data_IF_157014768275
#
_entry.id   IF_157014768275
#
_cell.length_a   1.000
_cell.length_b   1.000
_cell.length_c   1.000
_cell.angle_alpha   90.00
_cell.angle_beta   90.00
_cell.angle_gamma   90.00
#
_symmetry.space_group_name_H-M   'P 1'
#
loop_
_entity.id
_entity.type
_entity.pdbx_description
1 polymer ?
#
# COMPACT_ATOMS: atom_id res chain seq x y z
N UNK A 1 1.15 -5.17 16.19
CA UNK A 1 1.74 -4.64 15.50
C UNK A 1 1.66 -3.30 14.95
N UNK A 2 3.05 -2.46 15.17
CA UNK A 2 3.45 -1.12 14.89
C UNK A 2 4.23 -1.41 13.63
N UNK A 3 4.39 -0.28 12.72
CA UNK A 3 5.75 0.02 11.84
C UNK A 3 6.09 1.35 12.15
N UNK A 4 7.03 1.18 12.57
CA UNK A 4 7.89 2.39 12.57
C UNK A 4 9.07 3.04 12.16
N UNK A 5 9.28 4.13 11.52
CA UNK A 5 10.26 4.37 10.86
C UNK A 5 10.89 5.89 11.49
N UNK A 6 12.46 5.39 11.47
CA UNK A 6 12.74 7.21 11.90
C UNK A 6 14.48 7.39 11.21
N UNK A 7 14.07 8.74 11.05
CA UNK A 7 15.28 9.59 9.81
C UNK A 7 15.37 9.14 8.56
N UNK A 8 14.33 8.45 8.00
CA UNK A 8 14.48 8.09 7.11
C UNK A 8 14.55 9.04 5.53
N UNK A 9 16.08 9.00 4.73
CA UNK A 9 16.39 9.75 3.83
C UNK A 9 16.48 8.89 2.46
N UNK A 10 16.31 9.49 1.24
CA UNK A 10 16.04 8.96 0.36
C UNK A 10 16.52 10.00 -0.50
N UNK A 11 17.50 9.87 -1.73
CA UNK A 11 18.49 10.95 -2.54
C UNK A 11 18.33 9.77 -4.08
N UNK A 12 17.83 10.50 -5.15
CA UNK A 12 17.92 10.16 -6.41
C UNK A 12 19.51 10.53 -7.29
N UNK A 13 20.03 9.59 -7.94
CA UNK A 13 21.58 10.76 -8.55
C UNK A 13 20.49 11.31 -9.87
N UNK A 14 20.94 12.64 -10.27
CA UNK A 14 20.21 13.24 -11.13
C UNK A 14 20.50 12.57 -12.89
N UNK A 15 20.05 12.65 -13.50
CA UNK A 15 19.99 11.58 -14.89
C UNK A 15 21.21 12.63 -15.63
N UNK A 16 22.00 12.52 -16.61
CA UNK A 16 23.15 12.84 -17.55
C UNK A 16 23.90 14.11 -16.72
N UNK A 17 24.25 13.89 -15.42
CA UNK A 17 24.93 15.16 -14.51
C UNK A 17 24.15 16.50 -13.98
N UNK A 18 22.52 15.75 -13.57
CA UNK A 18 22.47 16.67 -12.90
C UNK A 18 22.15 16.65 -11.47
N UNK A 19 21.77 17.88 -11.03
CA UNK A 19 22.21 17.63 -9.28
C UNK A 19 21.64 16.25 -8.88
N UNK A 20 22.08 15.47 -7.54
CA UNK A 20 21.10 14.67 -6.96
C UNK A 20 20.02 15.40 -6.41
N UNK A 21 18.65 15.06 -6.14
CA UNK A 21 17.61 15.56 -6.08
C UNK A 21 17.25 14.62 -4.65
N UNK A 22 17.46 15.16 -3.06
CA UNK A 22 16.41 15.07 -1.69
C UNK A 22 15.04 14.93 -2.05
N UNK A 23 14.40 13.50 -1.56
CA UNK A 23 13.04 13.32 -2.03
C UNK A 23 12.46 13.23 -1.02
N UNK A 24 13.50 12.73 0.47
CA UNK A 24 13.05 12.39 1.91
C UNK A 24 14.19 13.09 2.45
N UNK A 25 13.83 13.82 3.63
CA UNK A 25 14.83 14.23 4.52
C UNK A 25 14.54 14.12 5.94
N UNK A 26 15.04 12.98 6.20
CA UNK A 26 14.79 12.60 7.72
C UNK A 26 13.25 12.66 8.43
N UNK A 27 12.86 11.41 8.15
CA UNK A 27 11.14 11.42 7.58
C UNK A 27 11.40 10.37 9.25
N UNK A 28 10.20 10.64 10.06
CA UNK A 28 9.45 9.94 11.22
C UNK A 28 8.54 9.53 11.04
N UNK A 29 7.96 8.57 10.95
CA UNK A 29 6.71 8.11 10.89
C UNK A 29 6.63 7.13 12.06
N UNK A 30 5.30 6.92 12.04
CA UNK A 30 4.64 5.31 12.63
C UNK A 30 3.14 5.34 12.55
N UNK A 31 2.87 4.23 12.63
CA UNK A 31 1.47 3.93 12.17
C UNK A 31 1.24 2.27 13.06
N UNK A 32 0.03 2.21 13.84
CA UNK A 32 -0.42 0.99 14.86
C UNK A 32 -1.58 -0.18 14.02
N UNK A 33 -1.44 -0.80 15.14
CA UNK A 33 -2.56 -2.03 14.70
C UNK A 33 -3.83 -1.31 14.80
N UNK A 34 -4.80 -1.04 13.98
CA UNK A 34 -5.77 -0.55 13.86
C UNK A 34 -6.39 0.41 13.68
N UNK A 35 -4.96 1.71 13.16
CA UNK A 35 -4.77 2.82 12.69
C UNK A 35 -5.27 2.57 11.31
N UNK A 36 -5.37 3.83 10.70
CA UNK A 36 -5.51 4.70 9.26
C UNK A 36 -4.72 6.03 9.29
N UNK A 37 -3.54 5.73 8.65
CA UNK A 37 -3.02 7.36 8.47
C UNK A 37 -2.61 7.67 7.77
N UNK A 38 -3.16 8.69 6.97
CA UNK A 38 -2.84 9.49 5.58
C UNK A 38 -2.02 10.33 5.44
N UNK A 39 -1.25 9.90 4.74
CA UNK A 39 0.00 10.87 4.31
C UNK A 39 -0.27 11.59 2.51
N UNK A 40 -0.47 13.19 3.35
CA UNK A 40 -1.01 14.08 2.17
C UNK A 40 -0.03 14.97 1.96
N UNK A 41 0.07 15.28 0.58
CA UNK A 41 1.19 16.06 0.20
C UNK A 41 0.94 16.94 -1.68
N UNK A 42 1.59 17.81 -2.23
CA UNK A 42 1.66 18.32 -3.47
C UNK A 42 2.10 17.03 -4.51
N UNK A 43 1.61 16.63 -5.42
CA UNK A 43 2.52 16.27 -6.51
C UNK A 43 4.14 15.76 -6.56
N UNK A 44 4.77 14.68 -6.72
CA UNK A 44 6.32 14.71 -6.27
C UNK A 44 6.79 15.11 -5.33
N UNK A 45 5.98 15.31 -4.05
CA UNK A 45 6.49 15.50 -3.09
C UNK A 45 7.19 14.40 -2.21
N UNK A 46 7.73 13.45 -2.70
CA UNK A 46 7.93 11.81 -2.04
C UNK A 46 7.41 11.18 -1.69
N UNK A 47 5.85 11.14 -2.01
CA UNK A 47 4.86 10.14 -0.96
C UNK A 47 4.86 8.91 -1.24
N UNK A 48 4.75 8.47 -2.58
CA UNK A 48 5.20 6.75 -3.47
C UNK A 48 6.32 6.47 -3.01
N UNK A 49 7.88 7.38 -2.82
CA UNK A 49 8.79 6.70 -2.46
C UNK A 49 8.75 6.52 -0.97
N UNK A 50 8.03 7.06 0.14
CA UNK A 50 7.82 6.72 1.19
C UNK A 50 6.87 5.89 1.26
N UNK A 51 6.32 5.63 0.56
CA UNK A 51 5.77 3.89 0.43
C UNK A 51 6.32 2.96 -0.08
N UNK A 52 7.38 3.11 -0.84
CA UNK A 52 8.03 2.36 -1.48
C UNK A 52 9.27 1.82 -0.16
N UNK A 53 9.85 2.83 0.49
CA UNK A 53 10.76 2.21 1.15
C UNK A 53 10.21 1.81 2.62
N UNK A 54 8.87 2.24 3.25
CA UNK A 54 7.84 1.02 4.13
C UNK A 54 7.53 0.04 3.51
N UNK A 55 7.17 -0.07 2.10
CA UNK A 55 7.24 -1.18 1.69
C UNK A 55 8.06 -2.23 1.19
N UNK A 56 9.30 -1.75 1.57
CA UNK A 56 10.80 -2.43 1.27
C UNK A 56 10.96 -3.12 -0.32
N UNK A 57 10.35 -1.61 -1.41
CA UNK A 57 10.78 -2.20 -2.15
C UNK A 57 11.85 -1.50 -2.49
N UNK A 58 12.33 -0.49 -1.78
CA UNK A 58 13.63 0.06 -2.27
C UNK A 58 14.18 0.21 -0.95
N UNK A 59 15.68 0.73 -0.97
CA UNK A 59 16.08 0.82 0.15
C UNK A 59 15.90 2.30 0.61
N UNK A 60 16.18 2.39 1.75
CA UNK A 60 16.55 3.97 2.34
C UNK A 60 17.73 4.21 2.28
N UNK A 61 18.47 5.51 1.76
CA UNK A 61 20.08 5.88 1.73
C UNK A 61 20.38 6.38 3.70
N UNK A 62 19.04 6.22 4.21
CA UNK A 62 19.43 6.83 5.60
C UNK A 62 18.11 6.43 6.36
N UNK A 63 18.57 6.21 7.62
CA UNK A 63 17.44 5.94 8.74
C UNK A 63 16.90 4.61 8.45
N UNK A 64 16.01 4.02 9.78
CA UNK A 64 15.72 2.75 9.75
C UNK A 64 13.77 2.47 9.94
N UNK A 65 13.48 1.31 9.48
CA UNK A 65 12.39 0.71 9.36
C UNK A 65 12.36 -0.54 10.22
N UNK A 66 11.54 -0.20 11.41
CA UNK A 66 10.61 -1.17 12.48
C UNK A 66 9.83 -1.85 11.83
N UNK A 67 9.30 -3.05 11.82
CA UNK A 67 8.01 -4.00 12.03
C UNK A 67 8.23 -4.48 13.37
N UNK A 68 7.14 -4.17 14.20
CA UNK A 68 7.05 -4.64 16.30
C UNK A 68 8.68 -4.42 16.49
N UNK A 69 9.76 -5.10 16.98
CA UNK A 69 10.92 -5.07 17.99
C UNK A 69 11.62 -5.70 16.57
N UNK A 70 11.12 -5.80 15.33
CA UNK A 70 12.43 -6.66 14.19
C UNK A 70 12.74 -5.35 13.56
N UNK A 71 13.96 -4.94 13.20
CA UNK A 71 14.70 -3.76 12.46
C UNK A 71 15.23 -4.37 11.05
N UNK A 72 13.40 -4.24 10.22
CA UNK A 72 14.03 -5.00 8.63
C UNK A 72 14.16 -4.03 8.02
N UNK A 73 14.89 -2.71 8.01
CA UNK A 73 15.65 -2.25 7.10
C UNK A 73 16.98 -2.50 6.51
N UNK A 74 17.19 -3.30 7.66
CA UNK A 74 18.59 -4.11 7.68
C UNK A 74 18.62 -5.55 6.94
N UNK A 75 17.72 -6.41 6.95
CA UNK A 75 17.61 -7.21 6.10
C UNK A 75 18.32 -7.62 5.13
N UNK A 76 18.60 -9.21 4.73
CA UNK A 76 19.11 -9.49 3.09
C UNK A 76 17.63 -9.06 2.55
N UNK A 77 17.90 -9.01 1.28
CA UNK A 77 17.00 -8.75 0.30
C UNK A 77 16.05 -9.77 0.08
N UNK A 78 16.47 -11.35 0.30
CA UNK A 78 15.88 -12.22 0.14
C UNK A 78 15.30 -12.46 2.04
N UNK A 79 15.05 -11.59 2.76
CA UNK A 79 14.48 -11.56 4.25
C UNK A 79 12.92 -10.54 3.64
N UNK A 80 13.70 -9.31 3.27
CA UNK A 80 12.43 -8.66 3.01
C UNK A 80 11.44 -8.65 2.06
N UNK A 81 12.04 -9.76 0.87
CA UNK A 81 11.33 -10.11 -0.08
C UNK A 81 10.01 -11.18 1.13
N UNK A 82 10.68 -12.02 1.79
CA UNK A 82 9.70 -12.86 2.81
C UNK A 82 8.86 -11.97 3.94
N UNK A 83 9.39 -10.84 4.31
CA UNK A 83 8.43 -9.97 5.32
C UNK A 83 7.23 -9.35 3.97
N UNK A 84 7.50 -8.57 2.96
CA UNK A 84 6.40 -8.10 2.18
C UNK A 84 6.14 -8.94 1.96
N UNK A 85 6.28 -10.51 1.41
CA UNK A 85 4.94 -11.37 0.93
C UNK A 85 3.83 -12.16 2.34
N UNK A 86 4.91 -11.80 3.68
CA UNK A 86 3.74 -12.21 4.75
C UNK A 86 3.02 -10.77 5.44
N UNK A 87 3.93 -9.78 5.09
CA UNK A 87 3.46 -8.59 6.31
C UNK A 87 3.04 -7.70 5.36
N UNK A 88 2.96 -7.34 4.46
CA UNK A 88 2.69 -6.13 3.44
C UNK A 88 1.42 -6.24 2.19
N UNK A 89 0.65 -5.55 2.14
CA UNK A 89 0.07 -5.73 1.44
C UNK A 89 -0.27 -4.39 1.31
N UNK A 90 0.24 -4.68 -0.80
CA UNK A 90 0.66 -3.03 -1.40
C UNK A 90 -0.60 -2.85 -2.14
N UNK A 91 -1.51 -2.00 -2.64
CA UNK A 91 -2.55 -1.20 -3.50
C UNK A 91 -1.57 -0.33 -4.26
N UNK A 92 -1.12 -0.29 -5.41
CA UNK A 92 -0.35 0.81 -6.23
C UNK A 92 -1.20 1.51 -6.95
N UNK A 93 -1.02 2.63 -7.25
CA UNK A 93 -1.50 3.55 -8.43
C UNK A 93 -1.94 2.95 -9.27
N UNK A 94 -0.77 2.31 -10.11
CA UNK A 94 -0.64 1.63 -11.27
C UNK A 94 -1.40 0.38 -11.10
N UNK A 95 -2.21 -0.25 -10.71
CA UNK A 95 -2.52 -1.32 -10.19
C UNK A 95 -1.78 -2.92 -10.64
N UNK A 96 -0.67 -2.72 -11.12
CA UNK A 96 0.48 -3.77 -11.36
C UNK A 96 -0.62 -5.40 -11.33
N UNK A 97 -1.49 -5.59 -12.39
CA UNK A 97 -2.29 -7.02 -12.34
C UNK A 97 -1.00 -7.33 -13.61
N UNK A 98 -1.02 -8.80 -13.46
CA UNK A 98 -0.43 -9.39 -14.47
C UNK A 98 -1.08 -9.61 -16.08
N UNK A 99 -0.86 -9.03 -16.71
CA UNK A 99 -1.80 -9.02 -18.06
C UNK A 99 -2.10 -10.60 -18.43
N UNK A 100 -1.41 -11.91 -18.43
CA UNK A 100 -1.46 -12.99 -18.39
C UNK A 100 -2.34 -14.12 -17.90
N UNK A 101 -2.86 -12.94 -16.62
CA UNK A 101 -3.06 -13.98 -15.04
C UNK A 101 -4.79 -13.27 -15.49
N UNK A 102 -5.93 -14.84 -15.14
CA UNK A 102 -7.04 -13.73 -15.15
C UNK A 102 -7.46 -12.46 -13.62
N UNK A 103 -8.25 -12.50 -13.66
CA UNK A 103 -8.99 -11.29 -12.29
C UNK A 103 -8.60 -11.81 -11.14
N UNK A 104 -9.21 -13.48 -10.79
CA UNK A 104 -8.84 -14.11 -9.68
C UNK A 104 -7.40 -14.75 -9.71
N UNK A 105 -6.93 -15.28 -10.57
CA UNK A 105 -5.53 -15.63 -10.50
C UNK A 105 -4.27 -14.64 -10.25
N UNK A 106 -4.63 -13.27 -10.15
CA UNK A 106 -4.07 -12.30 -10.11
C UNK A 106 -4.67 -11.63 -8.57
N UNK A 107 -5.63 -12.03 -8.06
CA UNK A 107 -6.05 -12.06 -6.53
C UNK A 107 -4.86 -13.35 -5.74
N UNK A 108 -5.31 -14.80 -5.78
CA UNK A 108 -4.79 -15.69 -5.78
C UNK A 108 -2.84 -15.83 -5.98
N UNK A 109 -2.27 -14.77 -6.50
CA UNK A 109 -0.36 -14.94 -6.58
C UNK A 109 -0.74 -14.44 -5.27
N UNK A 110 -1.09 -13.58 -3.89
CA UNK A 110 -0.95 -13.25 -2.70
C UNK A 110 -0.84 -14.16 -1.76
N UNK A 111 -1.80 -15.41 -1.97
CA UNK A 111 -2.00 -16.52 -1.20
C UNK A 111 -0.67 -17.44 -1.63
N UNK A 112 -0.24 -17.50 -2.39
CA UNK A 112 1.10 -18.43 -3.52
C UNK A 112 2.49 -18.38 -2.62
N UNK A 113 2.75 -16.78 -1.99
CA UNK A 113 3.57 -16.00 -2.23
C UNK A 113 4.27 -16.85 -0.17
N UNK A 114 2.91 -16.61 -0.19
CA UNK A 114 2.98 -17.40 1.68
C UNK A 114 2.33 -19.12 1.87
N UNK A 115 2.18 -19.23 0.61
CA UNK A 115 1.81 -21.61 0.82
C UNK A 115 0.70 -21.75 1.56
N UNK A 116 -0.52 -21.01 1.12
CA UNK A 116 -2.26 -21.18 1.65
C UNK A 116 -2.33 -22.23 0.36
N UNK A 117 -3.44 -23.02 1.27
CA UNK A 117 -4.33 -23.86 0.34
C UNK A 117 -4.84 -23.13 -0.91
N UNK A 118 -5.21 -23.70 -1.67
CA UNK A 118 -5.36 -22.85 -2.64
C UNK A 118 -7.01 -23.02 -3.24
N UNK A 119 -7.42 -24.22 -2.69
CA UNK A 119 -9.14 -23.76 -1.87
C UNK A 119 -9.69 -23.02 -1.05
N UNK A 120 -9.05 -23.01 0.07
CA UNK A 120 -9.10 -22.03 0.68
C UNK A 120 -9.02 -20.97 0.47
N UNK A 121 -7.76 -20.03 -0.02
CA UNK A 121 -7.60 -19.18 -0.50
C UNK A 121 -8.35 -18.71 -1.83
N UNK A 122 -8.88 -19.60 -2.76
CA UNK A 122 -10.16 -19.09 -3.80
C UNK A 122 -11.41 -18.91 -3.26
N UNK A 123 -11.57 -19.68 -2.03
CA UNK A 123 -13.10 -18.93 -1.21
C UNK A 123 -13.03 -17.78 -0.91
N UNK A 124 -12.01 -17.92 -0.21
CA UNK A 124 -11.74 -16.31 0.22
C UNK A 124 -11.43 -15.14 -0.62
N UNK A 125 -11.12 -15.42 -1.84
CA UNK A 125 -10.56 -14.43 -2.64
C UNK A 125 -12.06 -14.21 -3.35
N UNK A 126 -12.84 -14.95 -4.09
CA UNK A 126 -14.45 -14.92 -4.06
C UNK A 126 -15.18 -14.07 -3.21
N UNK A 127 -15.09 -14.32 -1.73
CA UNK A 127 -16.09 -13.81 -1.11
C UNK A 127 -15.51 -12.37 -0.98
N UNK A 128 -13.69 -11.89 -1.22
CA UNK A 128 -13.35 -10.47 -1.01
C UNK A 128 -13.95 -10.05 -2.74
N UNK A 129 -13.73 -10.56 -3.46
CA UNK A 129 -14.20 -9.76 -5.01
C UNK A 129 -15.41 -9.48 -5.21
N UNK A 130 -16.79 -10.52 -3.87
CA UNK A 130 -18.06 -9.79 -3.96
C UNK A 130 -18.04 -8.86 -3.76
N UNK A 131 -17.60 -8.89 -2.37
CA UNK A 131 -17.58 -7.27 -1.47
C UNK A 131 -17.00 -6.32 -2.33
N UNK A 132 -16.27 -6.48 -2.71
CA UNK A 132 -15.45 -5.65 -4.19
C UNK A 132 -16.41 -5.38 -5.57
N UNK A 133 -17.40 -5.61 -5.50
CA UNK A 133 -18.37 -5.74 -6.52
C UNK A 133 -17.67 -6.41 -8.06
N UNK A 134 -16.60 -6.80 -7.94
CA UNK A 134 -15.82 -7.55 -9.29
C UNK A 134 -15.67 -9.13 -9.42
N UNK A 135 -16.05 -9.89 -8.26
CA UNK A 135 -16.82 -11.50 -8.31
C UNK A 135 -17.23 -12.14 -10.33
N UNK A 136 -18.27 -11.10 -10.49
CA UNK A 136 -18.89 -11.49 -12.07
C UNK A 136 -17.38 -10.84 -12.69
N UNK A 137 -16.55 -10.61 -12.87
CA UNK A 137 -15.43 -10.53 -13.65
C UNK A 137 -14.21 -11.44 -13.27
N UNK A 138 -14.56 -12.77 -12.39
CA UNK A 138 -13.29 -13.67 -11.71
C UNK A 138 -12.40 -13.64 -13.32
N UNK A 139 -13.39 -14.66 -14.17
CA UNK A 139 -12.33 -14.88 -15.38
C UNK A 139 -11.94 -14.07 -16.55
N UNK A 140 -12.15 -12.64 -15.97
CA UNK A 140 -11.60 -11.44 -17.29
C UNK A 140 -10.02 -11.68 -17.15
N UNK A 141 -9.41 -10.78 -17.83
CA UNK A 141 -7.93 -10.42 -18.26
C UNK A 141 -8.31 -9.02 -18.36
N UNK A 142 -7.03 -9.01 -17.42
CA UNK A 142 -6.68 -7.59 -17.50
C UNK A 142 -7.50 -6.49 -18.33
N UNK A 143 -6.65 -6.74 -19.34
CA UNK A 143 -7.01 -5.35 -20.70
C UNK A 143 -9.03 -5.84 -20.97
N UNK A 144 -9.13 -6.78 -20.27
CA UNK A 144 -11.03 -6.68 -20.60
C UNK A 144 -11.71 -5.43 -19.08
N UNK A 145 -11.18 -5.32 -18.65
CA UNK A 145 -11.34 -5.11 -17.09
C UNK A 145 -11.39 -3.26 -17.46
N UNK A 146 -12.58 -2.77 -16.78
CA UNK A 146 -12.07 -1.26 -16.86
C UNK A 146 -11.34 -0.80 -15.80
N UNK A 147 -10.70 0.60 -15.59
CA UNK A 147 -9.86 0.97 -14.79
C UNK A 147 -10.05 0.89 -13.03
N UNK A 148 -11.27 1.11 -13.11
CA UNK A 148 -11.85 0.63 -11.63
C UNK A 148 -12.07 -0.42 -11.10
N UNK A 149 -11.97 -1.23 -12.33
CA UNK A 149 -12.84 -2.82 -11.64
C UNK A 149 -10.76 -3.50 -12.00
N UNK A 150 -9.83 -2.72 -12.03
CA UNK A 150 -8.77 -3.38 -12.14
C UNK A 150 -8.01 -2.93 -10.69
N UNK A 151 -8.60 -1.54 -10.38
CA UNK A 151 -7.88 -0.82 -8.84
C UNK A 151 -8.64 -2.17 -7.74
N UNK A 152 -10.01 -2.40 -7.96
CA UNK A 152 -10.34 -3.66 -7.17
C UNK A 152 -9.60 -4.51 -7.23
N UNK A 153 -9.75 -5.25 -8.17
CA UNK A 153 -8.82 -6.32 -8.24
C UNK A 153 -7.34 -6.52 -7.62
N UNK A 154 -7.22 -5.58 -7.62
CA UNK A 154 -5.44 -5.12 -6.90
C UNK A 154 -5.58 -5.05 -5.51
N UNK A 155 -6.81 -4.67 -5.23
CA UNK A 155 -7.15 -4.40 -3.43
C UNK A 155 -7.22 -5.54 -3.34
N UNK A 156 -7.89 -6.39 -3.86
CA UNK A 156 -8.42 -8.13 -3.39
C UNK A 156 -7.08 -8.47 -3.25
N UNK A 157 -6.05 -8.33 -4.11
CA UNK A 157 -4.78 -9.07 -4.34
C UNK A 157 -3.71 -8.33 -3.50
N UNK A 158 -4.14 -7.61 -2.39
CA UNK A 158 -3.41 -6.89 -1.70
C UNK A 158 -3.91 -7.33 -0.46
N UNK A 159 -5.15 -7.53 0.30
CA UNK A 159 -5.75 -7.59 1.53
C UNK A 159 -6.12 -9.13 1.40
N UNK A 160 -5.63 -10.11 0.60
CA UNK A 160 -6.28 -11.33 0.58
C UNK A 160 -5.91 -12.47 1.93
N UNK A 161 -4.84 -12.10 2.17
CA UNK A 161 -4.22 -12.85 3.44
C UNK A 161 -4.03 -11.71 4.50
N UNK A 162 -4.69 -11.16 4.57
CA UNK A 162 -5.19 -10.34 5.78
C UNK A 162 -3.69 -9.48 6.18
N UNK A 163 -3.01 -8.89 5.99
CA UNK A 163 -1.66 -8.33 6.08
C UNK A 163 -1.63 -7.02 7.32
N UNK A 164 -1.00 -7.64 8.18
CA UNK A 164 -0.82 -6.88 9.10
C UNK A 164 -0.56 -5.17 8.93
N UNK A 165 0.30 -5.19 7.78
CA UNK A 165 0.28 -3.84 7.31
C UNK A 165 -0.48 -3.59 6.01
N UNK A 166 -1.09 -2.69 5.80
CA UNK A 166 -1.42 -2.24 3.92
C UNK A 166 -1.15 -0.89 3.61
N UNK A 167 -0.28 -0.51 2.96
CA UNK A 167 0.36 0.52 2.32
C UNK A 167 -0.86 0.78 0.62
N UNK A 168 -1.07 1.67 0.61
CA UNK A 168 -2.06 2.05 -0.10
C UNK A 168 -1.18 3.53 -0.94
N UNK A 169 -1.09 3.44 -2.09
CA UNK A 169 -0.55 4.61 -2.75
C UNK A 169 -1.88 5.28 -3.97
N UNK A 170 -2.49 6.12 -3.95
CA UNK A 170 -3.41 6.93 -4.58
C UNK A 170 -4.30 5.98 -5.08
N UNK A 171 -5.17 4.79 -3.93
CA UNK A 171 -5.90 3.88 -3.60
C UNK A 171 -7.34 3.86 -4.36
N UNK A 172 -8.03 5.21 -4.76
CA UNK A 172 -9.26 5.87 -5.10
C UNK A 172 -8.90 6.81 -6.51
N UNK A 173 -7.68 7.20 -6.80
CA UNK A 173 -7.69 8.56 -7.80
C UNK A 173 -8.22 7.92 -8.88
N UNK A 174 -8.55 6.90 -9.22
CA UNK A 174 -8.87 6.34 -11.11
C UNK A 174 -10.25 6.22 -10.63
N UNK A 175 -10.85 5.98 -9.73
CA UNK A 175 -12.29 5.60 -9.46
C UNK A 175 -13.40 6.83 -9.27
N UNK A 176 -14.34 6.27 -9.50
CA UNK A 176 -15.89 7.42 -9.38
C UNK A 176 -16.13 7.11 -7.63
N UNK A 177 -16.75 8.28 -7.31
CA UNK A 177 -17.10 8.48 -5.88
C UNK A 177 -17.79 7.00 -5.07
N UNK A 178 -18.26 6.70 -5.93
CA UNK A 178 -19.26 5.05 -5.25
C UNK A 178 -18.38 4.66 -5.07
N UNK A 179 -17.83 4.09 -6.22
CA UNK A 179 -16.29 2.88 -5.72
C UNK A 179 -15.24 3.18 -5.27
N UNK A 180 -14.65 4.37 -4.74
CA UNK A 180 -14.03 5.30 -4.07
C UNK A 180 -14.11 4.81 -2.39
N UNK A 181 -15.68 5.19 -2.09
CA UNK A 181 -16.14 4.87 -0.93
C UNK A 181 -16.25 3.39 -0.49
N UNK A 182 -16.05 1.99 -1.77
CA UNK A 182 -16.20 1.03 -1.59
C UNK A 182 -14.46 0.92 -0.96
N UNK A 183 -13.61 1.35 -1.49
CA UNK A 183 -12.05 1.06 -1.20
C UNK A 183 -11.99 1.67 -0.04
N UNK A 184 -12.45 2.60 0.49
CA UNK A 184 -12.02 3.50 1.77
C UNK A 184 -12.72 2.43 3.10
N UNK A 185 -14.32 1.98 2.51
CA UNK A 185 -14.65 1.19 3.94
C UNK A 185 -13.65 0.61 4.12
N UNK A 186 -13.50 -0.34 3.13
CA UNK A 186 -12.69 -2.01 3.46
C UNK A 186 -10.85 -1.91 3.57
N UNK A 187 -10.87 -0.74 3.44
CA UNK A 187 -9.46 -0.35 4.09
C UNK A 187 -9.33 -0.22 5.60
N UNK A 188 -10.87 0.55 6.06
CA UNK A 188 -11.13 0.66 7.42
C UNK A 188 -11.35 -0.39 8.13
N UNK A 189 -12.15 -1.46 7.62
CA UNK A 189 -12.31 -2.57 7.56
C UNK A 189 -11.02 -3.66 8.02
N UNK A 190 -10.39 -3.39 7.06
CA UNK A 190 -9.12 -4.20 7.37
C UNK A 190 -8.25 -3.43 8.80
N UNK A 191 -8.42 -2.06 9.22
CA UNK A 191 -7.50 -1.94 9.94
C UNK A 191 -8.50 -2.03 11.49
N UNK A 192 -10.06 -1.85 11.48
CA UNK A 192 -10.62 -1.92 12.73
C UNK A 192 -11.41 -3.60 13.02
N UNK A 193 -11.65 -4.19 11.43
CA UNK A 193 -11.98 -5.59 12.30
C UNK A 193 -10.47 -6.35 12.10
N UNK A 194 -9.78 -6.39 11.44
CA UNK A 194 -8.61 -7.07 11.33
C UNK A 194 -7.46 -6.82 11.99
N UNK A 195 -7.24 -5.43 12.22
CA UNK A 195 -5.79 -5.08 13.39
C UNK A 195 -4.96 -4.46 12.51
N UNK A 196 -4.92 -4.32 11.10
CA UNK A 196 -4.26 -3.83 9.92
C UNK A 196 -4.14 -2.48 10.63
N UNK A 197 -2.37 -2.22 10.80
CA UNK A 197 -1.96 -0.79 10.59
C UNK A 197 -2.16 -0.23 8.90
N UNK A 198 -2.85 0.49 8.56
CA UNK A 198 -2.91 1.52 7.32
C UNK A 198 -2.33 2.67 7.00
N UNK A 199 -1.37 2.88 5.97
CA UNK A 199 -0.95 3.69 5.21
C UNK A 199 -1.30 3.93 4.08
N UNK A 200 -2.16 5.43 3.95
CA UNK A 200 -3.34 5.95 2.71
C UNK A 200 -2.26 7.22 2.77
N UNK A 201 -1.62 6.90 1.11
CA UNK A 201 -1.06 8.35 0.49
C UNK A 201 -2.08 8.84 -0.22
N UNK A 202 -2.68 9.94 -0.60
CA UNK A 202 -3.73 10.21 -1.56
C UNK A 202 -3.19 12.13 -0.91
N UNK A 203 -3.94 12.69 -2.27
CA UNK A 203 -4.14 14.33 -2.55
C UNK A 203 -5.83 14.02 -2.08
N UNK A 204 -6.45 13.65 -1.74
CA UNK A 204 -8.34 13.42 -1.89
C UNK A 204 -8.41 13.93 0.04
N UNK A 205 -8.41 15.18 0.09
CA UNK A 205 -9.30 15.59 1.34
C UNK A 205 -10.12 14.68 1.93
N UNK A 206 -11.57 14.04 1.17
CA UNK A 206 -12.14 13.26 1.75
C UNK A 206 -11.56 11.94 2.44
N UNK A 207 -10.42 11.24 1.70
CA UNK A 207 -9.99 10.52 1.98
C UNK A 207 -9.05 10.68 3.52
N UNK A 208 -8.34 11.20 3.00
CA UNK A 208 -7.79 11.79 4.73
C UNK A 208 -9.09 11.75 5.21
N UNK A 209 -9.59 12.72 5.61
CA UNK A 209 -10.75 13.29 6.59
C UNK A 209 -11.28 11.42 7.14
N UNK A 210 -11.30 10.39 6.52
CA UNK A 210 -11.60 8.98 6.84
C UNK A 210 -10.25 8.58 7.74
N UNK A 211 -9.06 8.93 7.82
CA UNK A 211 -8.32 8.70 8.68
C UNK A 211 -7.95 8.77 10.12
N UNK A 212 -7.78 7.92 11.31
CA UNK A 212 -7.19 8.65 12.38
C UNK A 212 -5.98 9.50 12.46
N UNK A 213 -4.94 9.95 11.86
CA UNK A 213 -3.89 10.70 11.75
C UNK A 213 -3.99 11.30 10.22
N UNK A 214 -3.46 12.39 10.25
CA UNK A 214 -3.12 12.89 8.90
C UNK A 214 -1.54 13.71 9.14
N UNK A 215 -0.91 13.49 8.02
CA UNK A 215 0.26 14.29 8.07
C UNK A 215 0.53 14.83 6.83
N UNK A 216 1.21 15.34 6.78
CA UNK A 216 1.76 16.43 5.51
C UNK A 216 3.17 16.32 5.10
N UNK A 217 3.31 15.84 4.09
CA UNK A 217 4.85 15.46 2.81
C UNK A 217 4.89 16.81 2.62
N UNK A 218 5.84 17.05 3.06
CA UNK A 218 6.18 18.89 2.42
C UNK A 218 7.96 19.06 2.39
N UNK A 219 8.20 19.10 1.42
CA UNK A 219 10.27 19.49 1.11
C UNK A 219 10.87 18.27 1.97
N UNK A 220 10.50 16.88 1.49
CA UNK A 220 10.85 15.59 2.09
C UNK A 220 10.96 14.89 3.46
N UNK A 221 9.91 16.21 4.16
CA UNK A 221 9.82 16.06 5.79
C UNK A 221 7.80 15.90 5.95
N UNK A 222 7.81 15.22 7.34
CA UNK A 222 6.55 14.96 7.48
C UNK A 222 6.26 16.07 8.67
N UNK A 223 5.33 16.69 8.29
CA UNK A 223 4.46 17.71 9.09
C UNK A 223 3.71 17.10 9.66
N UNK A 224 2.83 17.81 11.28
CA UNK A 224 1.55 17.50 11.16
C UNK A 224 0.75 18.63 10.57
N UNK A 225 -0.74 18.65 9.92
CA UNK A 225 -1.24 19.90 9.44
C UNK A 225 -1.72 20.83 10.34
N UNK A 226 -1.01 21.82 10.07
CA UNK A 226 -1.49 22.72 10.77
C UNK A 226 -3.13 23.47 10.56
N UNK A 227 -3.47 23.56 11.71
CA UNK A 227 -5.23 23.71 12.21
C UNK A 227 -5.45 24.76 11.62
#
# INVERSE_FOLDING_TARGET
MIIRATGLTKVYQGVDGAEPVRVLDGVDLEARSGQVVAVIGESGSGKSTLLNLLGLLEPADGGEIWFDDERVSHLSRRAQCRVRGARIGYVFQAFLLIGSLTALDNVLLAARYVGRDRKEAERDALALMERMGVAHRRGHYPAQLSGGEQQRVAFCRAVLNAPPLVLADEPTGNLDDAHARVILAELRTQARERGAAVILVTHRADAAAEADASLWLSAGRLVEPTR
#
